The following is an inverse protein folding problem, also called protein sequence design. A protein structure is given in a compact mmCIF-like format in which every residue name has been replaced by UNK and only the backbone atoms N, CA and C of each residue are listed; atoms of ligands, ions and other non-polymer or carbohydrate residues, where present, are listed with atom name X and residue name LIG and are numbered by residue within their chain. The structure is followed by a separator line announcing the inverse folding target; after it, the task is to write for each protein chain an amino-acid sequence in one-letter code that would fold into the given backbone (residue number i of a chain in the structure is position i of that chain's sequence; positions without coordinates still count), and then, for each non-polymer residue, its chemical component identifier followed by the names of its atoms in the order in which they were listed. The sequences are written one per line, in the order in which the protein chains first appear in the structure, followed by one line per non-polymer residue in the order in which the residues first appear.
data_IF_673161837113
#
_entry.id   IF_673161837113
#
_cell.length_a   1.000
_cell.length_b   1.000
_cell.length_c   1.000
_cell.angle_alpha   90.00
_cell.angle_beta   90.00
_cell.angle_gamma   90.00
#
_symmetry.space_group_name_H-M   'P 1'
#
loop_
_entity.id
_entity.type
_entity.pdbx_description
1 polymer ?
#
# COMPACT_ATOMS: atom_id res chain seq x y z
N UNK A 1 -11.30 9.61 19.19
CA UNK A 1 -10.78 10.34 17.27
C UNK A 1 -9.66 11.06 17.62
N UNK A 2 -8.83 11.04 16.70
CA UNK A 2 -7.62 11.50 16.51
C UNK A 2 -7.32 12.96 15.57
N UNK A 3 -8.53 13.11 15.13
CA UNK A 3 -8.87 14.26 14.04
C UNK A 3 -7.83 14.29 12.68
N UNK A 4 -7.86 13.09 12.20
CA UNK A 4 -6.47 13.38 11.35
C UNK A 4 -7.19 13.43 9.80
N UNK A 5 -6.56 14.45 9.43
CA UNK A 5 -7.29 14.85 7.72
C UNK A 5 -6.21 13.99 6.89
N UNK A 6 -7.07 13.94 5.86
CA UNK A 6 -6.13 13.39 4.46
C UNK A 6 -5.58 14.34 3.49
N UNK A 7 -4.53 14.52 3.95
CA UNK A 7 -3.25 15.47 3.75
C UNK A 7 -1.90 14.82 3.06
N UNK A 8 -1.09 15.47 2.62
CA UNK A 8 0.58 15.17 2.18
C UNK A 8 0.04 14.29 0.98
N UNK A 9 1.04 13.77 0.29
CA UNK A 9 1.30 12.40 -0.87
C UNK A 9 -0.33 11.61 -0.78
N UNK A 10 -0.65 11.14 -2.21
CA UNK A 10 -1.41 10.82 -2.42
C UNK A 10 -0.98 9.38 -2.89
N UNK A 11 -0.48 7.74 -2.12
CA UNK A 11 -0.12 7.04 -2.93
C UNK A 11 -1.28 5.81 -3.19
N UNK A 12 -0.89 5.31 -4.71
CA UNK A 12 -1.81 3.76 -4.75
C UNK A 12 -1.02 3.19 -4.59
N UNK A 13 -1.17 1.90 -4.07
CA UNK A 13 -1.41 0.39 -4.21
C UNK A 13 -2.36 -0.17 -5.14
N UNK A 14 -1.56 -0.63 -5.97
CA UNK A 14 -2.06 -1.65 -6.83
C UNK A 14 -1.87 -3.11 -7.34
N UNK A 15 -2.42 -3.94 -6.59
CA UNK A 15 -2.22 -5.43 -6.63
C UNK A 15 -2.48 -5.81 -7.83
N UNK A 16 -2.03 -6.48 -9.32
CA UNK A 16 -2.18 -6.90 -10.19
C UNK A 16 -3.07 -8.27 -10.67
N UNK A 17 -3.74 -8.35 -10.96
CA UNK A 17 -4.49 -9.76 -11.25
C UNK A 17 -4.51 -10.23 -12.93
N UNK A 18 -4.33 -10.64 -13.15
CA UNK A 18 -4.28 -11.79 -15.07
C UNK A 18 -5.72 -12.08 -15.32
N UNK A 19 -6.39 -12.29 -16.45
CA UNK A 19 -7.77 -12.68 -16.78
C UNK A 19 -8.02 -14.05 -16.22
N UNK A 20 -8.81 -14.35 -15.50
CA UNK A 20 -9.53 -15.31 -14.53
C UNK A 20 -10.04 -15.17 -12.95
N UNK A 21 -10.29 -15.79 -11.82
CA UNK A 21 -10.86 -15.70 -11.22
C UNK A 21 -10.29 -14.94 -9.93
N UNK A 22 -9.09 -14.31 -10.02
CA UNK A 22 -8.33 -13.55 -8.97
C UNK A 22 -8.32 -12.14 -9.40
N UNK A 23 -8.93 -11.09 -8.15
CA UNK A 23 -9.03 -10.03 -8.38
C UNK A 23 -7.92 -9.43 -8.49
N UNK A 24 -7.88 -7.88 -9.15
CA UNK A 24 -7.31 -6.62 -9.53
C UNK A 24 -8.02 -5.67 -8.26
N UNK A 25 -6.88 -5.38 -7.26
CA UNK A 25 -6.97 -4.20 -6.57
C UNK A 25 -6.59 -2.87 -6.49
N UNK A 26 -6.88 -2.03 -5.97
CA UNK A 26 -6.43 -1.02 -5.66
C UNK A 26 -6.52 -0.38 -4.09
N UNK A 27 -5.45 0.28 -3.50
CA UNK A 27 -5.46 0.74 -1.90
C UNK A 27 -5.26 2.57 -1.86
N UNK A 28 -5.67 3.65 -2.01
CA UNK A 28 -5.59 5.16 -1.89
C UNK A 28 -5.37 5.20 -0.65
N UNK A 29 -3.87 5.91 -0.54
CA UNK A 29 -3.50 6.63 0.80
C UNK A 29 -3.47 7.75 0.59
N UNK A 30 -4.01 9.07 0.97
CA UNK A 30 -3.69 10.39 1.00
C UNK A 30 -2.88 10.42 2.34
N UNK A 31 -1.91 11.08 2.81
CA UNK A 31 -0.88 10.69 3.38
C UNK A 31 -0.90 9.57 5.07
N UNK A 32 -1.50 9.70 6.16
CA UNK A 32 -2.16 8.62 6.93
C UNK A 32 -3.41 7.92 6.72
N UNK A 33 -4.44 8.58 5.92
CA UNK A 33 -5.48 8.03 5.63
C UNK A 33 -5.29 7.22 4.44
N UNK A 34 -6.19 6.00 4.63
CA UNK A 34 -7.01 5.34 3.44
C UNK A 34 -8.03 5.92 3.17
N UNK A 35 -8.20 6.43 1.73
CA UNK A 35 -9.21 7.17 1.24
C UNK A 35 -10.11 6.43 0.54
N UNK A 36 -9.67 4.98 -0.16
CA UNK A 36 -10.60 4.68 -1.19
C UNK A 36 -9.94 3.32 -1.44
N UNK A 37 -10.59 2.48 -1.97
CA UNK A 37 -10.22 0.89 -2.36
C UNK A 37 -11.10 0.56 -3.42
N UNK A 38 -10.69 0.03 -4.52
CA UNK A 38 -11.35 -0.54 -5.77
C UNK A 38 -10.57 -2.27 -6.02
N UNK A 39 -11.96 -3.36 -6.21
CA UNK A 39 -11.76 -4.59 -6.66
C UNK A 39 -12.25 -4.55 -7.81
N UNK A 40 -11.98 -5.47 -9.17
CA UNK A 40 -12.42 -5.75 -10.39
C UNK A 40 -11.47 -6.79 -10.84
N UNK A 41 -12.38 -7.96 -11.85
CA UNK A 41 -11.81 -9.23 -12.49
C UNK A 41 -12.20 -9.02 -13.63
N UNK A 42 -11.57 -10.56 -14.07
CA UNK A 42 -12.09 -10.61 -16.02
C UNK A 42 -11.46 -9.78 -16.63
N UNK A 43 -10.51 -8.95 -16.30
CA UNK A 43 -9.83 -8.03 -17.10
C UNK A 43 -8.52 -8.30 -17.07
N UNK A 44 -7.97 -8.05 -18.43
CA UNK A 44 -6.09 -8.15 -19.01
C UNK A 44 -5.58 -7.28 -18.63
N UNK A 45 -4.14 -7.49 -18.30
CA UNK A 45 -3.07 -6.53 -17.47
C UNK A 45 -3.17 -5.18 -18.31
N UNK A 46 -3.08 -4.88 -19.05
CA UNK A 46 -3.00 -3.73 -20.29
C UNK A 46 -4.25 -2.71 -19.47
N UNK A 47 -5.15 -3.46 -19.96
CA UNK A 47 -6.70 -2.53 -19.62
C UNK A 47 -6.56 -2.48 -18.20
N UNK A 48 -6.02 -3.20 -17.01
CA UNK A 48 -6.08 -2.84 -15.73
C UNK A 48 -5.10 -2.07 -15.80
N UNK A 49 -4.27 -2.02 -16.01
CA UNK A 49 -2.83 -0.76 -15.99
C UNK A 49 -3.62 1.04 -16.69
N UNK A 50 -3.89 0.32 -17.86
CA UNK A 50 -4.56 1.98 -18.13
C UNK A 50 -5.69 2.32 -17.05
N UNK A 51 -6.68 1.78 -16.88
CA UNK A 51 -7.66 1.80 -15.68
C UNK A 51 -7.10 2.81 -14.75
N UNK A 52 -5.84 1.98 -13.80
CA UNK A 52 -5.67 2.74 -12.72
C UNK A 52 -4.22 3.93 -12.92
N UNK A 53 -3.94 3.80 -14.27
CA UNK A 53 -2.76 5.35 -14.90
C UNK A 53 -4.22 6.19 -14.91
N UNK A 54 -5.14 5.86 -15.43
CA UNK A 54 -6.33 7.21 -15.72
C UNK A 54 -6.97 7.59 -14.30
N UNK A 55 -7.20 6.53 -13.55
CA UNK A 55 -7.54 6.86 -12.15
C UNK A 55 -6.64 7.95 -11.27
N UNK A 56 -5.66 7.36 -11.60
CA UNK A 56 -4.51 8.40 -10.82
C UNK A 56 -4.12 9.63 -11.29
N UNK A 57 -4.33 9.95 -12.41
CA UNK A 57 -4.34 11.06 -13.33
C UNK A 57 -5.96 12.14 -13.17
N UNK A 58 -6.92 11.25 -12.91
CA UNK A 58 -8.21 11.84 -12.67
C UNK A 58 -7.99 12.69 -10.17
N UNK A 59 -7.32 11.18 -9.92
CA UNK A 59 -7.18 11.49 -8.54
C UNK A 59 -6.03 12.73 -7.76
N UNK A 60 -5.12 13.13 -8.91
CA UNK A 60 -4.06 13.59 -8.87
C UNK A 60 -3.02 13.13 -8.11
N UNK A 61 -2.79 11.62 -8.11
CA UNK A 61 -2.10 10.59 -7.47
C UNK A 61 -0.74 10.95 -7.45
N UNK A 62 0.36 11.17 -6.92
CA UNK A 62 1.51 11.31 -6.71
C UNK A 62 2.16 9.87 -7.58
N UNK A 63 1.61 8.92 -6.40
CA UNK A 63 2.87 7.73 -7.28
C UNK A 63 1.97 6.68 -7.11
N UNK A 64 2.32 5.60 -7.99
CA UNK A 64 1.52 4.58 -8.28
C UNK A 64 2.56 3.27 -7.57
N UNK A 65 2.26 2.31 -6.71
CA UNK A 65 3.16 1.15 -6.31
C UNK A 65 2.55 -0.19 -6.68
N UNK A 66 3.16 -1.01 -7.54
CA UNK A 66 2.64 -2.34 -8.02
C UNK A 66 3.37 -3.59 -7.66
N UNK A 67 2.91 -4.77 -7.61
CA UNK A 67 3.57 -5.93 -7.59
C UNK A 67 4.54 -5.46 -9.25
N UNK A 68 5.66 -6.22 -9.10
CA UNK A 68 6.12 -6.35 -10.24
C UNK A 68 7.11 -7.62 -10.80
N UNK A 69 6.61 -8.71 -10.22
CA UNK A 69 6.60 -9.48 -10.40
C UNK A 69 5.29 -10.51 -11.17
N UNK A 70 6.07 -11.64 -12.44
CA UNK A 70 4.75 -12.34 -12.37
C UNK A 70 3.97 -11.41 -13.58
N UNK A 71 2.62 -11.50 -13.94
CA UNK A 71 1.84 -10.59 -14.41
C UNK A 71 2.25 -9.16 -14.46
N UNK A 72 2.60 -8.40 -13.46
CA UNK A 72 3.36 -7.12 -13.18
C UNK A 72 4.24 -7.04 -14.08
N UNK A 73 4.65 -7.54 -14.79
CA UNK A 73 6.11 -7.05 -15.79
C UNK A 73 5.27 -6.56 -16.95
N UNK A 74 3.98 -6.85 -17.37
CA UNK A 74 3.09 -6.36 -18.18
C UNK A 74 2.82 -4.99 -17.53
N UNK A 75 2.45 -4.58 -16.70
CA UNK A 75 2.31 -3.47 -16.07
C UNK A 75 3.64 -2.18 -15.98
N UNK A 76 4.90 -2.91 -15.80
CA UNK A 76 5.42 -2.49 -16.03
C UNK A 76 6.05 -1.68 -17.63
N UNK A 77 5.45 -2.33 -18.51
CA UNK A 77 5.99 -2.01 -19.83
C UNK A 77 4.91 -1.17 -20.04
N UNK A 78 4.16 -1.40 -19.92
CA UNK A 78 2.28 -0.12 -20.05
C UNK A 78 2.25 1.42 -19.27
N UNK A 79 3.05 1.00 -18.01
CA UNK A 79 3.49 2.31 -17.49
C UNK A 79 4.64 2.90 -17.98
N UNK A 80 5.77 2.51 -18.59
CA UNK A 80 6.40 3.28 -19.51
C UNK A 80 6.28 3.63 -20.80
N UNK A 81 5.11 3.55 -21.03
CA UNK A 81 4.54 4.20 -22.35
C UNK A 81 3.60 5.47 -21.94
N UNK A 82 3.39 5.50 -20.40
CA UNK A 82 2.45 6.79 -19.88
C UNK A 82 3.38 7.73 -20.25
N UNK A 83 3.56 8.82 -20.71
CA UNK A 83 3.96 9.94 -20.44
C UNK A 83 3.12 11.18 -19.50
N UNK A 84 3.18 11.21 -18.33
CA UNK A 84 2.60 11.91 -17.12
C UNK A 84 3.13 12.45 -16.01
N UNK A 85 3.03 12.49 -15.12
CA UNK A 85 3.49 12.98 -13.96
C UNK A 85 3.30 11.77 -12.72
N UNK A 86 2.35 11.09 -13.04
CA UNK A 86 2.06 10.21 -11.83
C UNK A 86 3.58 9.28 -12.10
N UNK A 87 4.36 9.21 -10.74
CA UNK A 87 5.41 8.32 -10.70
C UNK A 87 4.63 6.63 -10.33
N UNK A 88 5.60 5.82 -11.33
CA UNK A 88 5.54 4.46 -10.70
C UNK A 88 6.16 4.09 -10.38
N UNK A 89 6.32 3.01 -8.99
CA UNK A 89 7.03 2.06 -8.67
C UNK A 89 6.84 0.66 -8.93
N UNK A 90 7.67 -0.28 -8.99
CA UNK A 90 7.52 -1.73 -8.70
C UNK A 90 7.71 -2.25 -7.56
N UNK A 91 7.25 -2.97 -7.02
CA UNK A 91 7.42 -3.56 -5.55
C UNK A 91 8.06 -4.94 -6.04
N UNK A 92 9.37 -5.52 -5.65
CA UNK A 92 9.47 -7.01 -5.30
C UNK A 92 9.53 -7.19 -4.18
N UNK A 93 8.16 -8.40 -4.04
CA UNK A 93 7.50 -9.04 -2.59
C UNK A 93 8.92 -9.92 -1.88
N UNK A 94 9.84 -10.71 -3.36
CA UNK A 94 10.71 -11.25 -2.61
C UNK A 94 12.11 -10.61 -2.59
N UNK A 95 11.78 -8.96 -2.77
CA UNK A 95 13.36 -8.56 -2.92
C UNK A 95 14.29 -8.01 -1.12
N UNK A 96 14.69 -7.34 -1.60
CA UNK A 96 16.02 -7.60 -0.32
C UNK A 96 15.21 -6.52 0.93
N UNK A 97 15.14 -6.89 2.25
CA UNK A 97 15.08 -5.21 2.86
C UNK A 97 15.45 -4.01 2.74
N UNK A 98 14.27 -3.18 2.62
CA UNK A 98 14.84 -1.85 2.56
C UNK A 98 15.50 -0.92 3.96
N UNK A 99 16.53 -0.95 3.53
CA UNK A 99 17.33 0.00 4.52
C UNK A 99 18.07 -1.41 5.64
N UNK A 100 19.08 -2.10 5.24
CA UNK A 100 19.23 -3.27 5.55
C UNK A 100 19.78 -2.93 6.73
N UNK A 101 20.97 -2.15 7.31
CA UNK A 101 21.47 -1.25 8.44
C UNK A 101 20.86 -1.01 9.03
N UNK A 102 19.93 0.03 8.74
CA UNK A 102 18.92 0.71 9.95
C UNK A 102 18.37 -0.01 10.99
N UNK A 103 18.51 0.51 12.36
CA UNK A 103 18.20 -0.34 13.19
C UNK A 103 16.69 -0.41 13.53
N UNK A 104 16.06 -1.25 13.76
CA UNK A 104 14.53 -1.98 14.11
C UNK A 104 14.23 -1.33 15.04
N UNK A 105 14.93 -2.02 15.82
CA UNK A 105 15.05 -2.01 17.85
C UNK A 105 16.37 -1.68 18.01
N UNK A 106 16.82 -1.30 19.16
CA UNK A 106 18.01 -1.38 19.45
C UNK A 106 18.82 -1.98 19.81
N UNK A 107 18.73 -3.43 19.61
CA UNK A 107 19.75 -4.46 19.11
C UNK A 107 19.70 -5.27 17.72
N UNK A 108 18.74 -4.75 17.13
CA UNK A 108 18.34 -5.86 15.76
C UNK A 108 18.43 -4.72 14.82
N UNK A 109 19.00 -4.77 13.60
CA UNK A 109 18.72 -4.25 12.23
C UNK A 109 17.37 -4.83 11.25
N UNK A 110 17.36 -3.87 10.28
CA UNK A 110 16.07 -4.75 9.46
C UNK A 110 16.14 -6.18 8.86
N UNK A 111 17.65 -6.04 8.31
CA UNK A 111 18.39 -7.52 7.97
C UNK A 111 18.18 -8.36 8.78
N UNK A 112 18.53 -8.27 10.13
CA UNK A 112 18.09 -9.99 11.18
C UNK A 112 16.75 -10.02 11.66
N UNK A 113 15.80 -8.82 11.18
CA UNK A 113 14.47 -8.56 11.40
C UNK A 113 13.94 -9.61 10.67
N UNK A 114 13.86 -9.15 9.36
CA UNK A 114 12.70 -9.62 8.68
C UNK A 114 13.58 -10.33 6.64
N UNK A 115 13.23 -11.12 6.92
CA UNK A 115 13.60 -11.97 5.51
C UNK A 115 13.56 -11.74 4.21
N UNK A 116 12.66 -10.33 3.93
CA UNK A 116 12.19 -9.90 2.85
C UNK A 116 11.07 -8.70 2.90
N UNK A 117 11.53 -7.46 1.98
CA UNK A 117 10.58 -6.43 2.12
C UNK A 117 9.56 -6.65 2.16
N UNK A 118 8.82 -7.86 1.80
CA UNK A 118 7.41 -8.16 2.01
C UNK A 118 7.29 -8.36 3.54
N UNK A 119 7.92 -9.50 4.04
CA UNK A 119 7.42 -9.55 5.45
C UNK A 119 8.01 -7.98 6.23
N UNK A 120 8.96 -6.96 5.88
CA UNK A 120 8.96 -5.61 6.36
C UNK A 120 7.97 -4.98 6.12
N UNK A 121 7.21 -4.83 4.79
CA UNK A 121 6.18 -3.98 4.58
C UNK A 121 4.97 -4.56 5.53
N UNK A 122 5.11 -5.73 5.73
CA UNK A 122 3.43 -6.21 6.94
C UNK A 122 3.64 -5.46 8.20
N UNK A 123 4.76 -5.48 8.25
CA UNK A 123 5.25 -5.10 10.49
C UNK A 123 5.43 -3.46 10.12
N UNK A 124 5.74 -3.12 8.92
CA UNK A 124 5.50 -1.38 9.20
C UNK A 124 4.04 -1.42 9.01
N UNK A 125 3.03 -1.89 8.38
CA UNK A 125 1.84 -1.78 8.50
C UNK A 125 1.11 -1.95 10.02
N UNK A 126 1.67 -3.29 10.54
CA UNK A 126 1.22 -3.64 11.91
C UNK A 126 1.52 -2.29 12.91
N UNK A 127 2.94 -1.87 13.05
CA UNK A 127 3.41 -1.08 13.46
C UNK A 127 2.65 0.44 13.32
N UNK A 128 1.92 0.82 12.43
CA UNK A 128 1.14 2.04 12.36
C UNK A 128 -0.05 1.66 12.94
N UNK A 129 -0.76 0.30 12.55
CA UNK A 129 -2.08 0.19 13.60
C UNK A 129 -1.86 0.20 15.01
N UNK A 130 -0.67 -0.71 15.57
CA UNK A 130 -0.17 -0.58 16.96
C UNK A 130 0.23 0.93 17.45
N UNK A 131 0.57 1.34 16.71
CA UNK A 131 0.87 2.79 17.61
C UNK A 131 -0.36 3.97 17.35
N UNK A 132 -1.41 3.39 16.21
CA UNK A 132 -2.91 4.43 16.63
C UNK A 132 -3.12 3.64 17.26
N UNK A 133 -3.75 2.79 18.23
CA UNK A 133 -3.95 2.16 19.15
C UNK A 133 -3.70 2.79 20.75
N UNK A 134 -2.30 2.63 20.81
CA UNK A 134 -1.67 3.27 21.64
C UNK A 134 -1.67 4.91 21.61
N UNK A 135 -2.01 5.65 20.64
CA UNK A 135 -2.35 6.68 20.72
C UNK A 135 -4.25 7.09 21.07
N UNK A 136 -5.18 6.14 20.96
CA UNK A 136 -6.20 6.31 21.14
C UNK A 136 -6.57 5.86 22.56
N UNK A 137 -5.39 5.08 22.64
CA UNK A 137 -6.44 3.99 24.29
C UNK A 137 -5.27 4.52 25.80
N UNK A 138 -3.87 5.10 25.04
CA UNK A 138 -3.40 5.49 26.14
C UNK A 138 -2.51 6.73 25.92
N UNK A 139 -2.98 7.47 25.51
CA UNK A 139 -2.66 9.03 24.80
C UNK A 139 -1.26 9.32 24.54
N UNK A 140 -0.40 7.84 23.95
CA UNK A 140 0.77 8.09 23.58
C UNK A 140 0.70 9.16 22.26
N UNK A 141 2.06 9.72 21.84
CA UNK A 141 2.08 10.94 21.28
C UNK A 141 3.10 9.87 19.97
N UNK A 142 2.34 10.37 18.84
CA UNK A 142 3.41 9.68 17.91
C UNK A 142 2.82 10.57 16.61
N UNK A 143 4.06 11.30 15.61
CA UNK A 143 3.91 11.79 14.38
C UNK A 143 3.13 11.32 13.53
N UNK A 144 2.12 12.00 12.58
CA UNK A 144 1.20 11.34 11.95
C UNK A 144 1.31 10.31 11.16
N UNK A 145 2.82 10.80 10.15
CA UNK A 145 3.35 9.64 9.32
C UNK A 145 3.76 8.18 10.15
N UNK A 146 3.26 7.98 11.08
CA UNK A 146 3.68 6.92 11.79
C UNK A 146 2.21 6.24 12.48
N UNK A 147 1.15 6.82 11.83
CA UNK A 147 -0.21 6.42 11.96
C UNK A 147 -0.65 6.26 10.75
N UNK A 148 -1.92 5.26 11.36
CA UNK A 148 -2.75 4.83 10.20
C UNK A 148 -4.56 5.32 10.63
N UNK A 149 -5.30 5.73 9.03
CA UNK A 149 -6.34 5.92 9.75
C UNK A 149 -7.25 5.32 8.06
N UNK A 150 -8.52 4.76 8.68
CA UNK A 150 -9.11 4.17 7.37
C UNK A 150 -10.45 5.09 7.56
N UNK A 151 -10.85 5.48 6.30
CA UNK A 151 -12.00 6.25 6.21
C UNK A 151 -13.32 5.21 6.28
N UNK A 152 -13.82 5.91 7.32
CA UNK A 152 -15.42 5.51 7.14
C UNK A 152 -16.29 5.31 6.36
N UNK A 153 -15.93 5.99 5.23
CA UNK A 153 -16.87 6.10 3.67
C UNK A 153 -16.37 5.01 2.68
N UNK A 154 -14.65 3.88 3.47
CA UNK A 154 -14.52 3.19 2.26
C UNK A 154 -15.30 1.92 2.57
N UNK A 155 -15.77 1.88 1.08
CA UNK A 155 -16.54 0.52 0.29
C UNK A 155 -15.93 -0.92 0.85
N UNK A 156 -16.76 -1.50 1.57
CA UNK A 156 -16.25 -2.97 2.20
C UNK A 156 -14.78 -2.80 2.99
N UNK A 157 -15.01 -1.80 3.92
CA UNK A 157 -14.09 -1.11 5.53
C UNK A 157 -14.38 -2.64 6.04
N UNK A 158 -15.11 -3.37 6.41
CA UNK A 158 -15.41 -4.82 6.60
C UNK A 158 -14.45 -5.63 6.51
N UNK A 159 -14.53 -5.88 5.09
CA UNK A 159 -13.78 -7.12 4.23
C UNK A 159 -12.44 -6.56 4.88
N UNK A 160 -12.32 -5.37 4.07
CA UNK A 160 -10.38 -4.90 4.59
C UNK A 160 -10.28 -5.38 6.17
N UNK A 161 -10.93 -4.87 6.91
CA UNK A 161 -10.35 -5.10 8.10
C UNK A 161 -10.41 -6.75 8.63
N UNK A 162 -11.13 -7.71 8.08
CA UNK A 162 -10.65 -9.11 8.31
C UNK A 162 -9.56 -9.26 7.36
N UNK A 163 -9.17 -8.70 6.54
CA UNK A 163 -8.07 -9.54 5.41
C UNK A 163 -6.66 -8.78 6.47
N UNK A 164 -7.02 -7.38 7.00
CA UNK A 164 -5.63 -6.96 7.89
C UNK A 164 -5.35 -7.94 8.97
N UNK A 165 -6.41 -8.75 9.81
CA UNK A 165 -6.29 -9.02 10.96
C UNK A 165 -5.69 -10.86 10.57
N UNK A 166 -5.87 -11.17 9.23
CA UNK A 166 -5.41 -12.51 9.32
C UNK A 166 -3.59 -12.90 8.79
N UNK A 167 -3.20 -12.01 8.77
CA UNK A 167 -1.21 -12.26 8.76
C UNK A 167 -1.10 -13.00 10.07
N UNK A 168 -0.90 -14.20 10.28
CA UNK A 168 0.12 -14.34 11.43
C UNK A 168 1.72 -14.54 10.89
N UNK A 169 2.22 -13.88 11.86
CA UNK A 169 3.60 -13.65 12.06
C UNK A 169 4.65 -15.07 12.60
#
# INVERSE_FOLDING_TARGET
KLGFSAAGRRILGFDVADEGDDANATVLRHGSVVTDMQQWRGQDVIYSADKVYLYAQEQNIDRIVYDNIGVGAGVKAQFRRKNGKVQTLGFNAGGAVYKPDAKYTDDKRNRDMFANIKAQAWWMVRDRFYKTWRAVHHGDNYPEDQLISLSSSLHELEYLTAELSRPQV
#
